data_IF_472214927403
#
_entry.id   IF_472214927403
#
_cell.length_a   1.000
_cell.length_b   1.000
_cell.length_c   1.000
_cell.angle_alpha   90.00
_cell.angle_beta   90.00
_cell.angle_gamma   90.00
#
_symmetry.space_group_name_H-M   'P 1'
#
loop_
_entity.id
_entity.type
_entity.pdbx_description
1 polymer ?
#
# COMPACT_ATOMS: atom_id res chain seq x y z
N UNK A 1 -10.11 -11.70 12.36
CA UNK A 1 -10.98 -11.90 13.53
C UNK A 1 -10.71 -12.77 14.60
N UNK A 2 -9.53 -13.24 15.23
CA UNK A 2 -8.87 -14.46 16.08
C UNK A 2 -9.19 -13.31 17.43
N UNK A 3 -9.22 -11.74 17.31
CA UNK A 3 -9.43 -11.12 18.36
C UNK A 3 -11.06 -10.39 18.68
N UNK A 4 -12.00 -11.23 17.57
CA UNK A 4 -13.50 -11.41 18.23
C UNK A 4 -13.88 -11.75 19.24
N UNK A 5 -14.75 -11.17 20.05
CA UNK A 5 -15.91 -11.98 21.05
C UNK A 5 -16.21 -12.76 20.50
N UNK A 6 -16.17 -13.96 21.07
CA UNK A 6 -17.15 -15.01 20.24
C UNK A 6 -18.73 -14.23 20.44
N UNK A 7 -19.57 -13.58 21.24
CA UNK A 7 -20.30 -13.72 21.04
C UNK A 7 -20.84 -12.69 20.01
N UNK A 8 -19.74 -11.90 19.47
CA UNK A 8 -20.31 -10.86 18.47
C UNK A 8 -20.02 -11.72 16.99
N UNK A 9 -19.33 -12.93 17.04
CA UNK A 9 -18.99 -13.30 15.94
C UNK A 9 -19.75 -12.90 14.61
N UNK A 10 -20.93 -13.39 14.48
CA UNK A 10 -22.09 -13.47 13.30
C UNK A 10 -22.19 -11.89 12.74
N UNK A 11 -22.28 -10.71 13.87
CA UNK A 11 -22.45 -9.52 13.56
C UNK A 11 -20.96 -9.04 12.90
N UNK A 12 -19.88 -9.23 13.17
CA UNK A 12 -18.61 -8.60 12.40
C UNK A 12 -18.07 -9.09 11.27
N UNK A 13 -18.90 -10.09 11.13
CA UNK A 13 -18.81 -11.21 9.71
C UNK A 13 -19.29 -10.48 8.34
N UNK A 14 -20.30 -9.36 8.88
CA UNK A 14 -21.39 -8.19 8.05
C UNK A 14 -20.66 -7.06 8.56
N UNK A 15 -19.76 -6.39 9.17
CA UNK A 15 -18.99 -5.70 9.40
C UNK A 15 -17.69 -5.23 8.37
N UNK A 16 -17.34 -4.15 7.59
CA UNK A 16 -16.55 -4.27 6.99
C UNK A 16 -15.00 -4.28 7.81
N UNK A 17 -14.05 -4.54 7.10
CA UNK A 17 -13.08 -5.01 7.92
C UNK A 17 -12.07 -3.44 7.29
N UNK A 18 -12.34 -2.49 6.41
CA UNK A 18 -12.15 -1.29 6.19
C UNK A 18 -12.29 -0.06 7.44
N UNK A 19 -11.58 0.28 7.50
CA UNK A 19 -11.83 1.30 8.65
C UNK A 19 -11.50 3.01 8.26
N UNK A 20 -11.83 3.04 7.10
CA UNK A 20 -11.48 4.43 6.26
C UNK A 20 -12.88 4.81 6.01
N UNK A 21 -13.08 6.40 5.14
CA UNK A 21 -14.28 6.97 4.74
C UNK A 21 -15.00 6.21 3.72
N UNK A 22 -14.08 5.67 2.52
CA UNK A 22 -14.76 5.35 1.47
C UNK A 22 -15.60 4.04 1.49
N UNK A 23 -16.73 4.47 1.24
CA UNK A 23 -18.05 3.34 0.89
C UNK A 23 -17.66 2.24 0.54
N UNK A 24 -16.83 2.47 0.20
CA UNK A 24 -15.88 0.51 -1.08
C UNK A 24 -15.14 1.19 -1.85
N UNK A 25 -14.06 -0.05 -1.80
CA UNK A 25 -12.88 0.20 -2.99
C UNK A 25 -13.54 -0.86 -3.89
N UNK A 26 -14.01 -0.11 -5.27
CA UNK A 26 -14.28 -0.75 -6.30
C UNK A 26 -12.81 -1.03 -7.29
N UNK A 27 -12.81 -2.01 -7.54
CA UNK A 27 -11.21 -2.30 -8.33
C UNK A 27 -10.12 -2.38 -7.40
N UNK A 28 -9.82 -3.36 -6.24
CA UNK A 28 -8.30 -3.02 -5.43
C UNK A 28 -7.65 -2.96 -6.28
N UNK A 29 -6.72 -2.05 -5.54
CA UNK A 29 -5.35 -1.28 -6.28
C UNK A 29 -4.31 -1.87 -5.05
N UNK A 30 -4.14 -3.06 -6.11
CA UNK A 30 -3.04 -3.89 -5.44
C UNK A 30 -1.41 -3.55 -5.42
N UNK A 31 -0.93 -3.02 -4.59
CA UNK A 31 0.83 -2.65 -4.91
C UNK A 31 1.28 -3.43 -3.78
N UNK A 32 2.26 -4.01 -4.05
CA UNK A 32 3.18 -4.91 -2.69
C UNK A 32 4.09 -3.87 -2.12
N UNK A 33 3.99 -3.93 -1.02
CA UNK A 33 5.31 -3.70 -0.28
C UNK A 33 6.68 -3.58 -0.82
N UNK A 34 7.10 -4.54 -1.30
CA UNK A 34 8.47 -4.84 -1.48
C UNK A 34 8.27 -3.86 -3.38
N UNK A 35 7.42 -4.10 -4.17
CA UNK A 35 7.49 -3.53 -5.41
C UNK A 35 7.13 -1.80 -5.07
N UNK A 36 6.38 -1.48 -4.20
CA UNK A 36 6.57 -0.11 -3.82
C UNK A 36 8.03 0.35 -3.25
N UNK A 37 8.89 -0.44 -2.38
CA UNK A 37 10.18 -0.09 -1.73
C UNK A 37 11.03 -0.57 -3.49
N UNK A 38 10.87 -0.80 -4.20
CA UNK A 38 11.54 -0.84 -5.40
C UNK A 38 10.94 0.71 -6.50
N UNK A 39 9.84 0.65 -6.41
CA UNK A 39 9.29 2.06 -7.13
C UNK A 39 9.86 3.25 -6.23
N UNK A 40 9.95 3.19 -5.15
CA UNK A 40 10.67 4.20 -5.15
C UNK A 40 12.27 4.73 -5.05
N UNK A 41 12.70 3.72 -4.67
CA UNK A 41 14.07 3.32 -4.90
C UNK A 41 14.60 3.53 -6.42
N UNK A 42 13.69 3.40 -7.44
CA UNK A 42 13.92 3.51 -8.68
C UNK A 42 13.69 5.34 -8.96
N UNK A 43 13.05 5.49 -8.72
CA UNK A 43 12.61 6.99 -8.61
C UNK A 43 13.87 7.75 -8.79
N UNK A 44 15.36 7.28 -7.46
CA UNK A 44 16.82 7.81 -8.03
C UNK A 44 17.87 7.53 -8.37
N UNK A 45 17.44 6.07 -8.77
CA UNK A 45 18.24 5.07 -9.44
C UNK A 45 18.38 5.32 -10.96
N UNK A 46 16.80 4.73 -11.50
CA UNK A 46 16.87 4.80 -12.75
C UNK A 46 16.91 6.11 -13.35
N UNK A 47 17.75 6.08 -14.54
CA UNK A 47 17.81 7.40 -15.91
C UNK A 47 16.88 6.88 -16.97
N UNK A 48 16.60 8.39 -17.40
CA UNK A 48 16.32 8.65 -18.63
C UNK A 48 14.44 9.17 -18.71
N UNK A 49 14.46 9.41 -19.94
CA UNK A 49 12.85 10.38 -19.98
C UNK A 49 11.56 9.05 -19.47
N UNK A 50 11.36 7.75 -19.53
CA UNK A 50 10.89 6.97 -19.30
C UNK A 50 10.32 6.71 -17.65
N UNK A 51 11.38 6.95 -16.68
CA UNK A 51 11.17 7.16 -15.37
C UNK A 51 10.66 8.61 -15.27
N UNK A 52 10.86 9.30 -15.66
CA UNK A 52 10.38 10.78 -15.65
C UNK A 52 8.46 10.90 -16.02
N UNK A 53 8.21 10.17 -17.22
CA UNK A 53 7.14 9.44 -17.50
C UNK A 53 6.16 8.43 -16.70
N UNK A 54 6.87 7.82 -16.18
CA UNK A 54 5.99 6.42 -15.25
C UNK A 54 5.63 7.22 -13.65
N UNK A 55 6.87 8.20 -13.31
CA UNK A 55 6.72 9.14 -12.25
C UNK A 55 5.10 9.76 -12.34
N UNK A 56 5.45 10.91 -13.31
CA UNK A 56 4.81 11.88 -13.43
C UNK A 56 3.21 10.98 -13.84
N UNK A 57 2.71 9.73 -14.47
CA UNK A 57 2.12 9.06 -14.69
C UNK A 57 1.11 8.62 -13.25
N UNK A 58 2.08 8.48 -12.77
CA UNK A 58 2.01 7.47 -11.80
C UNK A 58 1.24 8.64 -10.69
N UNK A 59 2.01 9.78 -10.74
CA UNK A 59 1.70 10.71 -9.29
C UNK A 59 0.45 11.74 -9.90
N UNK A 60 0.14 12.12 -11.31
CA UNK A 60 -1.03 12.00 -11.64
C UNK A 60 -2.33 11.53 -11.72
N UNK A 61 -2.25 10.07 -11.60
CA UNK A 61 -3.39 9.03 -11.51
C UNK A 61 -3.51 9.16 -10.09
N UNK A 62 -2.68 9.81 -8.96
CA UNK A 62 -2.80 9.31 -7.55
C UNK A 62 -3.57 10.29 -7.39
N UNK A 63 -3.26 11.92 -7.68
CA UNK A 63 -4.51 13.02 -7.66
C UNK A 63 -5.06 13.26 -8.18
N UNK A 64 -5.50 12.21 -9.06
CA UNK A 64 -6.90 12.77 -9.97
C UNK A 64 -7.94 11.59 -9.46
N UNK A 65 -7.40 10.35 -8.31
CA UNK A 65 -8.22 9.60 -7.79
C UNK A 65 -8.95 10.12 -6.56
N UNK A 66 -8.37 11.32 -6.27
CA UNK A 66 -8.80 11.98 -4.86
C UNK A 66 -10.40 12.78 -5.15
N UNK A 67 -10.63 12.83 -6.19
CA UNK A 67 -12.08 12.97 -6.83
C UNK A 67 -12.79 14.15 -5.94
N UNK A 68 -13.92 14.07 -4.98
CA UNK A 68 -14.43 14.87 -4.61
C UNK A 68 -13.34 15.93 -3.28
N UNK A 69 -12.29 15.19 -2.49
CA UNK A 69 -11.30 15.73 -2.34
C UNK A 69 -10.22 16.58 -2.60
N UNK A 70 -10.85 16.39 -3.92
CA UNK A 70 -9.61 17.52 -4.67
C UNK A 70 -10.32 18.09 -6.16
N UNK A 71 -11.21 18.72 -5.64
CA UNK A 71 -12.48 19.25 -7.07
C UNK A 71 -12.36 20.09 -8.22
N UNK A 72 -11.22 20.79 -7.86
CA UNK A 72 -10.49 22.09 -8.71
C UNK A 72 -9.70 20.86 -10.17
N UNK A 73 -9.14 19.83 -9.82
CA UNK A 73 -8.21 19.47 -10.60
C UNK A 73 -8.91 18.39 -11.34
N UNK A 74 -9.78 17.32 -10.60
CA UNK A 74 -11.15 16.37 -11.05
C UNK A 74 -12.21 16.79 -11.94
N UNK A 75 -12.67 17.95 -12.05
CA UNK A 75 -13.82 18.76 -12.44
C UNK A 75 -12.74 19.11 -13.38
N UNK A 76 -11.51 19.58 -13.71
CA UNK A 76 -10.85 20.19 -14.86
C UNK A 76 -11.15 18.83 -15.72
N UNK A 77 -10.55 17.75 -15.33
CA UNK A 77 -10.27 16.80 -15.95
C UNK A 77 -11.57 16.18 -16.44
N UNK A 78 -12.41 15.87 -16.14
CA UNK A 78 -13.92 15.62 -16.25
C UNK A 78 -14.50 16.82 -17.33
N UNK A 79 -14.46 17.91 -17.40
CA UNK A 79 -15.17 18.86 -18.81
C UNK A 79 -14.05 18.47 -19.55
N UNK A 80 -12.85 19.01 -19.38
CA UNK A 80 -11.66 19.27 -20.57
C UNK A 80 -10.78 18.44 -21.00
N UNK A 81 -10.73 17.65 -20.39
CA UNK A 81 -10.10 16.46 -20.93
C UNK A 81 -10.74 14.84 -21.67
N UNK A 82 -10.72 14.79 -23.09
CA UNK A 82 -11.05 13.50 -23.48
C UNK A 82 -11.20 12.25 -23.18
N UNK A 83 -12.41 11.91 -22.76
CA UNK A 83 -12.30 10.25 -22.72
C UNK A 83 -12.10 9.87 -21.13
N UNK A 84 -11.65 11.38 -20.39
CA UNK A 84 -11.83 11.23 -18.70
C UNK A 84 -13.45 10.64 -18.11
N UNK A 85 -14.23 11.57 -18.71
CA UNK A 85 -15.83 11.15 -18.37
C UNK A 85 -16.11 9.48 -18.76
N UNK A 86 -15.47 8.98 -18.79
CA UNK A 86 -15.76 7.33 -18.93
C UNK A 86 -15.35 6.64 -18.11
N UNK A 87 -14.25 6.65 -16.81
CA UNK A 87 -14.37 6.21 -15.86
C UNK A 87 -15.41 6.78 -15.00
N UNK A 88 -16.18 5.45 -14.87
CA UNK A 88 -17.33 5.51 -13.71
C UNK A 88 -17.20 5.70 -12.25
N UNK A 89 -16.17 5.90 -11.51
CA UNK A 89 -15.57 6.06 -10.57
C UNK A 89 -14.19 6.75 -10.51
N UNK A 90 -14.08 7.92 -10.36
CA UNK A 90 -12.77 8.75 -9.60
C UNK A 90 -11.83 7.63 -9.49
N UNK A 91 -11.89 7.12 -8.61
CA UNK A 91 -10.82 5.90 -8.18
C UNK A 91 -10.18 4.84 -8.97
N UNK A 92 -11.24 4.32 -10.15
CA UNK A 92 -10.02 3.41 -11.09
C UNK A 92 -9.60 3.78 -12.03
N UNK A 93 -9.51 5.52 -12.04
CA UNK A 93 -7.73 6.03 -12.61
C UNK A 93 -6.46 5.29 -11.91
N UNK A 94 -6.50 4.88 -10.73
CA UNK A 94 -5.55 4.53 -10.15
C UNK A 94 -5.02 2.83 -10.68
N UNK A 95 -5.57 2.26 -11.89
CA UNK A 95 -5.24 1.03 -12.60
C UNK A 95 -3.82 1.49 -13.64
N UNK A 96 -3.26 2.87 -13.78
CA UNK A 96 -2.39 3.62 -14.21
C UNK A 96 -1.48 3.28 -13.22
N UNK A 97 -1.49 3.54 -12.19
CA UNK A 97 -0.50 3.26 -11.05
C UNK A 97 -0.01 2.12 -10.82
N UNK A 98 -1.10 1.16 -10.50
CA UNK A 98 -1.18 -0.40 -10.57
C UNK A 98 -0.04 -0.52 -12.00
N UNK A 99 -0.43 -0.59 -12.95
CA UNK A 99 1.24 -0.72 -14.06
C UNK A 99 2.03 0.29 -13.96
N UNK A 100 1.93 1.16 -13.82
CA UNK A 100 3.29 2.26 -13.94
C UNK A 100 4.41 1.50 -12.65
N UNK A 101 3.91 1.73 -11.36
CA UNK A 101 5.05 1.13 -10.20
C UNK A 101 5.26 0.03 -10.27
N UNK A 102 4.87 -1.08 -10.71
CA UNK A 102 5.62 -2.24 -10.90
C UNK A 102 6.71 -1.98 -11.90
N UNK A 103 6.07 -1.57 -13.35
CA UNK A 103 7.19 -1.20 -14.47
C UNK A 103 8.18 -0.45 -14.09
N UNK A 104 8.37 0.75 -13.02
CA UNK A 104 9.49 1.44 -12.70
C UNK A 104 10.06 0.12 -11.51
N UNK A 105 9.68 -0.13 -10.88
CA UNK A 105 10.23 -1.59 -9.99
C UNK A 105 11.20 -2.50 -10.57
N UNK A 106 10.31 -3.34 -11.56
CA UNK A 106 11.45 -3.73 -12.85
C UNK A 106 12.46 -3.33 -12.92
N UNK A 107 12.21 -1.96 -13.86
CA UNK A 107 13.35 -1.14 -14.46
C UNK A 107 14.64 -1.08 -13.15
N UNK A 108 13.90 -0.81 -11.70
CA UNK A 108 15.13 -1.16 -10.85
C UNK A 108 15.89 -1.97 -10.25
N UNK A 109 15.22 -2.88 -10.51
CA UNK A 109 15.96 -4.15 -10.67
C UNK A 109 16.70 -4.72 -11.42
N UNK A 110 16.57 -4.11 -12.87
CA UNK A 110 17.24 -4.22 -13.99
C UNK A 110 18.67 -3.70 -13.58
N UNK A 111 18.44 -2.36 -13.50
CA UNK A 111 19.37 -1.61 -13.26
C UNK A 111 20.40 -1.97 -11.48
N UNK A 112 20.27 -2.51 -10.90
CA UNK A 112 20.93 -3.03 -9.82
C UNK A 112 21.36 -4.19 -10.48
N UNK A 113 20.93 -5.24 -10.88
CA UNK A 113 21.37 -6.44 -11.83
C UNK A 113 22.70 -6.30 -12.66
N UNK A 114 22.44 -5.17 -13.24
CA UNK A 114 23.13 -4.96 -14.58
C UNK A 114 24.09 -3.88 -13.87
N UNK A 115 24.38 -2.97 -12.98
CA UNK A 115 25.28 -2.39 -12.13
C UNK A 115 25.39 -1.81 -10.76
N UNK A 116 25.79 -3.30 -10.39
CA UNK A 116 26.07 -3.99 -9.07
C UNK A 116 26.66 -2.80 -8.32
N UNK A 117 27.28 -2.26 -8.49
CA UNK A 117 28.32 -1.14 -8.10
C UNK A 117 27.35 -0.11 -7.77
N UNK A 118 26.00 0.32 -8.12
CA UNK A 118 25.33 1.52 -8.19
C UNK A 118 24.99 1.25 -6.12
N UNK A 119 24.49 -0.07 -6.02
CA UNK A 119 24.31 -0.64 -4.26
C UNK A 119 25.36 0.33 -3.01
N UNK A 120 26.66 0.53 -3.73
CA UNK A 120 27.51 0.50 -2.98
C UNK A 120 27.67 2.48 -3.19
N UNK A 121 27.28 2.68 -4.18
CA UNK A 121 27.93 4.43 -4.65
C UNK A 121 26.77 4.67 -4.58
N UNK A 122 25.40 4.67 -4.23
CA UNK A 122 24.26 5.20 -3.98
C UNK A 122 23.28 4.62 -2.83
N UNK A 123 24.32 4.13 -2.54
CA UNK A 123 23.50 3.63 -0.57
C UNK A 123 22.46 4.00 0.36
N UNK A 124 22.91 5.41 0.35
CA UNK A 124 21.79 6.70 0.68
C UNK A 124 20.48 6.42 -0.09
N UNK A 125 20.20 6.12 -1.17
CA UNK A 125 18.93 5.91 -1.30
C UNK A 125 17.91 4.91 -1.39
N UNK A 126 19.23 3.54 -1.04
CA UNK A 126 18.57 2.57 -0.58
C UNK A 126 17.71 2.96 0.56
N UNK A 127 18.63 3.54 1.95
CA UNK A 127 18.17 4.02 3.19
C UNK A 127 17.19 4.88 2.98
N UNK A 128 16.88 5.85 2.29
CA UNK A 128 15.78 6.67 1.73
C UNK A 128 14.37 5.51 1.60
N UNK A 129 14.54 4.72 0.62
CA UNK A 129 13.67 4.07 0.23
C UNK A 129 13.17 2.96 1.61
N UNK A 130 14.15 2.39 2.11
CA UNK A 130 13.75 1.38 3.39
C UNK A 130 13.22 2.27 4.40
N UNK A 131 13.69 3.62 4.42
CA UNK A 131 13.32 4.67 6.13
C UNK A 131 10.82 5.23 5.22
N UNK A 132 11.34 5.27 3.96
CA UNK A 132 9.69 5.66 3.62
C UNK A 132 8.76 4.52 2.82
N UNK A 133 9.47 3.04 2.86
CA UNK A 133 8.25 1.97 3.18
C UNK A 133 8.31 1.14 4.33
N UNK A 134 9.58 0.69 4.44
CA UNK A 134 9.56 -0.31 5.65
C UNK A 134 9.85 0.46 6.98
N UNK A 135 10.61 1.49 7.18
CA UNK A 135 10.26 2.35 8.32
C UNK A 135 8.99 2.91 8.65
N UNK A 136 8.10 3.10 7.28
CA UNK A 136 6.79 3.84 8.21
C UNK A 136 5.76 2.33 8.26
N UNK A 137 6.12 1.36 7.92
CA UNK A 137 5.56 -0.05 7.93
C UNK A 137 5.49 -0.21 9.30
N UNK A 138 7.11 -0.32 9.86
CA UNK A 138 7.67 -0.94 11.12
C UNK A 138 6.79 0.17 12.39
N UNK A 139 6.80 1.69 12.24
CA UNK A 139 6.14 2.71 13.31
C UNK A 139 4.88 2.53 12.62
N UNK A 140 4.19 2.06 11.86
CA UNK A 140 2.51 1.82 12.07
C UNK A 140 2.37 0.29 12.87
N UNK A 141 2.93 -0.57 12.80
CA UNK A 141 3.14 -2.00 13.23
C UNK A 141 3.85 -1.56 14.98
N UNK A 142 4.27 -1.09 15.14
CA UNK A 142 4.24 -0.30 16.62
C UNK A 142 3.61 0.22 17.09
N UNK A 143 3.26 1.35 16.76
CA UNK A 143 2.42 2.26 17.32
C UNK A 143 1.26 3.03 16.31
N UNK A 144 0.13 1.69 16.15
CA UNK A 144 -0.53 1.73 15.03
C UNK A 144 -1.86 3.07 15.59
N UNK A 145 -1.98 2.78 16.82
CA UNK A 145 -2.86 3.70 17.51
C UNK A 145 -2.38 5.58 17.84
N UNK A 146 -1.12 5.97 16.95
CA UNK A 146 -0.59 7.50 17.34
C UNK A 146 -0.93 7.98 15.93
N UNK A 147 -1.11 7.37 14.73
CA UNK A 147 -1.21 7.71 14.15
C UNK A 147 -2.11 8.26 13.72
N UNK A 148 -3.34 7.55 13.93
CA UNK A 148 -5.00 7.80 13.61
C UNK A 148 -6.42 7.90 15.07
N UNK A 149 -6.48 8.49 14.84
CA UNK A 149 -7.78 8.87 16.17
C UNK A 149 -8.60 8.06 16.40
N UNK A 150 -8.89 7.32 14.93
CA UNK A 150 -10.33 6.30 15.63
C UNK A 150 -10.18 5.51 14.17
N UNK A 151 -10.34 3.92 14.56
CA UNK A 151 -10.74 3.15 13.37
C UNK A 151 -11.49 2.39 12.86
N UNK A 152 -13.12 3.86 13.80
CA UNK A 152 -14.67 3.41 13.20
C UNK A 152 -14.91 5.08 12.59
N UNK A 153 -15.51 4.78 11.72
CA UNK A 153 -16.28 5.70 10.63
C UNK A 153 -17.09 6.32 11.44
N UNK A 154 -16.93 7.50 11.33
CA UNK A 154 -18.83 8.14 12.50
C UNK A 154 -19.74 7.84 11.68
N UNK A 155 -20.00 7.14 10.36
CA UNK A 155 -21.23 7.07 10.24
C UNK A 155 -21.36 5.20 10.69
N UNK A 156 -20.70 4.71 10.51
CA UNK A 156 -20.60 3.60 11.28
C UNK A 156 -21.24 3.16 12.49
N UNK A 157 -20.25 4.19 13.63
CA UNK A 157 -20.46 4.58 14.76
C UNK A 157 -21.89 4.84 15.42
N UNK A 158 -22.38 5.95 14.40
CA UNK A 158 -24.02 6.31 14.17
C UNK A 158 -24.95 5.08 13.80
N UNK A 159 -24.95 4.13 12.58
CA UNK A 159 -25.56 3.17 12.94
C UNK A 159 -25.44 2.21 13.54
N UNK A 160 -24.67 1.97 14.63
CA UNK A 160 -24.64 0.86 15.69
C UNK A 160 -24.92 1.42 16.74
N UNK A 161 -24.91 2.84 17.15
CA UNK A 161 -25.72 3.24 18.09
C UNK A 161 -27.50 3.01 18.16
N UNK A 162 -27.73 3.19 16.82
CA UNK A 162 -29.23 2.98 16.38
C UNK A 162 -29.69 1.21 16.04
N UNK A 163 -28.59 1.01 16.22
CA UNK A 163 -28.78 -0.81 15.85
C UNK A 163 -28.58 -1.77 16.66
N UNK A 164 -28.06 -1.12 17.68
CA UNK A 164 -27.64 -2.02 18.76
C UNK A 164 -28.54 -1.67 20.03
N UNK A 165 -28.66 -2.71 21.46
CA UNK A 165 -29.69 -1.90 22.32
C UNK A 165 -28.18 -1.16 23.29
N UNK A 166 -28.08 -0.38 24.05
CA UNK A 166 -27.01 0.78 24.31
C UNK A 166 -26.23 -0.42 25.45
N UNK A 167 -26.53 -1.35 25.81
CA UNK A 167 -25.88 -2.04 26.71
C UNK A 167 -24.97 -2.96 25.88
N UNK A 168 -25.00 -3.54 24.33
CA UNK A 168 -24.22 -3.81 23.67
C UNK A 168 -23.29 -2.60 22.81
N UNK A 169 -23.69 -1.56 22.87
CA UNK A 169 -22.95 -0.20 21.69
C UNK A 169 -21.40 -0.48 22.35
N UNK A 170 -21.39 0.00 23.47
CA UNK A 170 -19.63 -0.02 23.79
C UNK A 170 -18.65 -1.01 23.81
N UNK A 171 -19.38 -1.79 24.38
CA UNK A 171 -18.24 -3.42 23.98
C UNK A 171 -18.36 -3.99 22.66
N UNK A 172 -19.45 -3.57 21.85
CA UNK A 172 -19.17 -3.73 20.40
C UNK A 172 -18.28 -2.70 19.63
N UNK A 173 -18.22 -1.75 19.63
CA UNK A 173 -17.18 -0.70 19.24
C UNK A 173 -15.77 -0.91 19.84
N UNK A 174 -15.39 -0.89 21.21
CA UNK A 174 -14.53 -1.15 21.64
C UNK A 174 -13.57 -2.98 21.06
N UNK A 175 -14.59 -3.48 20.82
CA UNK A 175 -13.80 -4.79 20.15
C UNK A 175 -13.61 -4.47 18.97
N UNK A 176 -14.77 -4.05 18.35
CA UNK A 176 -14.20 -3.72 16.78
C UNK A 176 -13.00 -2.78 16.44
N UNK A 177 -12.60 -1.87 17.39
CA UNK A 177 -11.62 -0.95 17.11
C UNK A 177 -10.19 -1.99 17.21
N UNK A 178 -10.30 -3.05 18.48
CA UNK A 178 -9.16 -3.65 18.77
C UNK A 178 -9.22 -4.74 17.45
N UNK A 179 -10.15 -5.34 16.96
CA UNK A 179 -10.25 -6.35 15.49
C UNK A 179 -9.33 -5.16 14.33
N UNK A 180 -9.50 -3.74 14.33
CA UNK A 180 -9.04 -3.14 13.33
C UNK A 180 -7.85 -2.52 13.42
N UNK A 181 -7.40 -2.23 14.90
CA UNK A 181 -5.93 -1.95 15.09
C UNK A 181 -5.44 -3.35 14.76
N UNK A 182 -5.35 -4.16 15.47
CA UNK A 182 -4.69 -5.49 15.08
C UNK A 182 -4.90 -5.97 13.65
N UNK A 183 -5.68 -5.58 12.74
CA UNK A 183 -5.58 -6.10 11.35
C UNK A 183 -4.20 -5.13 10.88
N UNK A 184 -4.26 -4.11 11.23
CA UNK A 184 -3.90 -2.79 10.33
C UNK A 184 -2.24 -3.03 11.39
N UNK A 185 -2.14 -3.53 12.18
CA UNK A 185 -1.05 -3.61 12.83
C UNK A 185 0.11 -5.00 12.16
N UNK A 186 -1.09 -6.02 11.72
CA UNK A 186 -0.66 -7.25 11.70
C UNK A 186 -0.16 -7.04 10.14
N UNK A 187 -0.80 -6.09 8.99
CA UNK A 187 -1.28 -5.93 7.79
C UNK A 187 0.88 -5.28 7.53
N UNK A 188 1.07 -4.61 8.78
CA UNK A 188 2.23 -3.70 8.51
C UNK A 188 3.40 -4.46 8.81
N UNK A 189 3.12 -5.01 9.97
CA UNK A 189 4.19 -6.26 10.43
C UNK A 189 4.61 -6.88 9.08
N UNK A 190 3.88 -7.01 8.57
CA UNK A 190 3.56 -8.25 7.17
C UNK A 190 4.26 -7.51 5.98
N UNK A 191 4.27 -6.68 5.60
CA UNK A 191 4.79 -5.23 5.11
C UNK A 191 5.97 -5.25 4.97
N UNK A 192 6.66 -4.73 6.63
CA UNK A 192 8.09 -4.86 7.22
C UNK A 192 9.00 -5.84 6.62
N UNK A 193 8.69 -7.42 7.22
CA UNK A 193 8.76 -8.39 7.32
C UNK A 193 9.67 -8.85 5.39
N UNK A 194 8.30 -8.92 4.38
CA UNK A 194 8.59 -8.62 3.23
C UNK A 194 9.62 -7.65 2.47
N UNK A 195 9.25 -6.33 2.79
CA UNK A 195 10.60 -5.41 2.28
C UNK A 195 11.70 -6.41 2.95
N UNK A 196 12.05 -5.75 4.13
CA UNK A 196 13.39 -6.46 4.71
C UNK A 196 14.21 -7.89 3.86
N UNK A 197 13.20 -8.85 3.83
CA UNK A 197 13.23 -10.36 3.22
C UNK A 197 14.01 -10.01 1.85
N UNK A 198 12.98 -8.62 0.69
CA UNK A 198 13.31 -8.69 -0.67
C UNK A 198 14.77 -7.96 -0.25
N UNK A 199 14.76 -6.95 0.58
CA UNK A 199 16.18 -6.20 0.97
C UNK A 199 17.29 -7.08 1.10
N UNK A 200 17.34 -8.06 2.10
CA UNK A 200 18.14 -9.11 2.37
C UNK A 200 18.95 -10.09 0.56
N UNK A 201 17.53 -10.04 0.27
CA UNK A 201 17.89 -10.54 -1.28
C UNK A 201 18.75 -9.93 -2.17
N UNK A 202 18.55 -8.80 -2.20
CA UNK A 202 19.13 -7.88 -2.69
C UNK A 202 20.81 -7.78 -2.15
N UNK A 203 20.74 -7.55 -1.02
CA UNK A 203 21.93 -7.23 -0.46
C UNK A 203 23.12 -8.79 -0.51
N UNK A 204 22.16 -9.65 -0.47
CA UNK A 204 23.26 -11.25 -1.06
C UNK A 204 23.51 -11.70 -2.04
N UNK A 205 22.53 -10.93 -3.09
CA UNK A 205 23.40 -10.97 -4.64
C UNK A 205 24.20 -9.96 -4.75
N UNK A 206 24.31 -9.08 -4.41
CA UNK A 206 25.38 -7.57 -3.92
C UNK A 206 26.44 -8.09 -3.00
N UNK A 207 26.86 -8.62 -2.78
CA UNK A 207 28.03 -9.45 -2.16
C UNK A 207 28.00 -10.83 -2.65
N UNK A 208 27.95 -11.39 -4.26
CA UNK A 208 27.68 -12.52 -4.49
C UNK A 208 27.56 -13.93 -4.20
N UNK A 209 26.78 -13.84 -2.74
CA UNK A 209 26.75 -15.22 -1.96
C UNK A 209 25.02 -15.38 -2.73
N UNK A 210 24.40 -14.94 -3.55
CA UNK A 210 23.82 -15.51 -4.47
C UNK A 210 23.19 -15.11 -5.76
N UNK A 211 23.33 -16.48 -6.99
CA UNK A 211 23.02 -15.91 -8.51
C UNK A 211 22.44 -15.53 -8.79
N UNK A 212 21.94 -14.74 -9.71
CA UNK A 212 20.99 -13.49 -10.42
C UNK A 212 19.67 -14.27 -10.43
N UNK A 213 19.86 -15.73 -11.43
CA UNK A 213 18.83 -16.18 -11.03
C UNK A 213 17.85 -16.57 -10.32
N UNK A 214 18.84 -17.09 -8.80
CA UNK A 214 18.16 -17.77 -8.19
C UNK A 214 17.50 -16.16 -7.21
N UNK A 215 17.79 -15.33 -7.19
CA UNK A 215 17.72 -13.82 -6.74
C UNK A 215 16.37 -13.40 -7.42
N UNK A 216 16.16 -13.33 -8.66
CA UNK A 216 14.73 -13.10 -9.21
C UNK A 216 14.04 -13.62 -8.86
N UNK A 217 13.92 -15.39 -8.92
CA UNK A 217 13.00 -16.43 -8.59
C UNK A 217 12.34 -16.33 -7.12
N UNK A 218 13.11 -15.97 -6.37
CA UNK A 218 12.98 -15.43 -5.04
C UNK A 218 12.12 -14.66 -4.87
N UNK A 219 12.55 -13.16 -5.47
CA UNK A 219 11.51 -12.06 -5.23
C UNK A 219 10.23 -12.07 -5.97
N UNK A 220 10.29 -12.76 -7.21
CA UNK A 220 8.71 -13.62 -7.93
C UNK A 220 8.48 -13.93 -6.87
N UNK A 221 8.81 -15.13 -5.98
CA UNK A 221 8.08 -15.73 -5.40
C UNK A 221 7.34 -14.78 -4.26
N UNK A 222 8.17 -13.64 -3.14
CA UNK A 222 7.81 -12.92 -2.44
C UNK A 222 6.91 -12.16 -2.77
N UNK A 223 7.15 -11.43 -4.00
CA UNK A 223 5.77 -10.95 -5.00
C UNK A 223 4.76 -11.39 -4.98
N UNK A 224 4.52 -12.59 -5.21
CA UNK A 224 3.13 -13.63 -5.49
C UNK A 224 2.71 -13.40 -3.83
N UNK A 225 3.41 -14.01 -3.11
CA UNK A 225 2.99 -14.25 -1.66
C UNK A 225 2.53 -12.81 -0.94
N UNK A 226 3.06 -11.66 -1.19
CA UNK A 226 2.77 -10.63 -0.81
C UNK A 226 1.75 -10.17 -1.33
N UNK A 227 0.86 -10.35 -2.16
CA UNK A 227 0.10 -10.19 -3.16
C UNK A 227 -1.27 -10.90 -2.84
N UNK A 228 -1.33 -12.10 -2.69
CA UNK A 228 -1.80 -13.62 -2.14
C UNK A 228 -2.37 -13.58 -0.40
N UNK A 229 -1.60 -12.90 0.10
CA UNK A 229 -1.50 -13.27 1.96
C UNK A 229 -2.32 -11.29 2.46
#
# INVERSE_FOLDING_TARGET
>A
MEKATPVYQGRYAQLSQYFGDQPGTSGPVYVGAFVLMLFIWGAFIVKGPLKQALLGVTFLSILLSWGKNFPGLTDFFIDYVPMYNKFRAVSSILVIAEFTIPLLAILTLKEIIEKPQLLKEKIKYLYISLGLTGGIAFLFALAPRLFFSSYIPAQEMYALQQGLPKEHVAPVLANLEEIRVHLFASDAWRSFWIITIGTVLLLLHNIRKLKTVWMITAIAALCLFDMWT
#
